data_IF_933074828497
#
_entry.id   IF_933074828497
#
_cell.length_a   1.000
_cell.length_b   1.000
_cell.length_c   1.000
_cell.angle_alpha   90.00
_cell.angle_beta   90.00
_cell.angle_gamma   90.00
#
_symmetry.space_group_name_H-M   'P 1'
#
loop_
_entity.id
_entity.type
_entity.pdbx_description
1 polymer ?
#
# COMPACT_ATOMS: atom_id res chain seq x y z
N UNK A 1 10.24 -2.57 -34.83
CA UNK A 1 10.97 -3.17 -33.44
C UNK A 1 9.48 -4.31 -32.82
N UNK A 2 10.06 -4.91 -32.49
CA UNK A 2 9.69 -5.83 -32.11
C UNK A 2 8.86 -5.79 -30.58
N UNK A 3 7.03 -6.06 -30.66
CA UNK A 3 6.67 -5.11 -29.54
C UNK A 3 6.07 -6.16 -28.65
N UNK A 4 6.52 -6.09 -27.37
CA UNK A 4 6.69 -7.10 -26.27
C UNK A 4 4.76 -6.87 -25.88
N UNK A 5 4.51 -7.70 -25.39
CA UNK A 5 3.94 -7.94 -24.28
C UNK A 5 3.89 -8.33 -22.97
N UNK A 6 3.27 -7.49 -22.27
CA UNK A 6 3.86 -7.87 -20.59
C UNK A 6 2.43 -8.92 -19.94
N UNK A 7 3.04 -9.59 -19.09
CA UNK A 7 2.54 -10.00 -18.36
C UNK A 7 2.23 -9.69 -16.62
N UNK A 8 1.18 -9.53 -16.28
CA UNK A 8 1.30 -8.47 -14.66
C UNK A 8 0.55 -10.17 -13.93
N UNK A 9 1.65 -10.21 -12.93
CA UNK A 9 1.11 -11.35 -11.97
C UNK A 9 0.50 -11.00 -10.93
N UNK A 10 -0.80 -11.11 -10.56
CA UNK A 10 -1.98 -10.62 -9.62
C UNK A 10 -2.26 -11.42 -9.19
N UNK A 11 -2.16 -13.07 -8.78
CA UNK A 11 -2.97 -13.46 -8.41
C UNK A 11 -2.61 -14.13 -7.25
N UNK A 12 -1.45 -13.61 -6.34
CA UNK A 12 -1.28 -14.07 -5.04
C UNK A 12 -2.27 -14.44 -3.87
N UNK A 13 -1.76 -15.22 -3.14
CA UNK A 13 -2.89 -15.72 -2.16
C UNK A 13 -3.27 -15.07 -0.85
N UNK A 14 -2.60 -13.45 -1.06
CA UNK A 14 -2.77 -12.44 0.69
C UNK A 14 -2.81 -13.18 1.55
N UNK A 15 -2.16 -14.33 1.87
CA UNK A 15 -2.17 -14.55 3.49
C UNK A 15 -1.73 -13.84 4.31
N UNK A 16 -0.41 -12.99 3.79
CA UNK A 16 -0.01 -12.34 4.95
C UNK A 16 0.33 -10.48 5.14
N UNK A 17 -1.12 -10.73 4.28
CA UNK A 17 -1.66 -8.95 4.31
C UNK A 17 -2.88 -9.12 5.04
N UNK A 18 -3.48 -9.79 5.91
CA UNK A 18 -4.30 -9.57 7.23
C UNK A 18 -4.04 -8.10 7.75
N UNK A 19 -5.05 -7.66 7.93
CA UNK A 19 -6.38 -7.01 7.82
C UNK A 19 -6.95 -7.13 6.87
N UNK A 20 -5.92 -6.58 5.69
CA UNK A 20 -6.42 -6.22 4.43
C UNK A 20 -6.81 -7.69 3.58
N UNK A 21 -7.34 -7.57 2.50
CA UNK A 21 -7.78 -8.73 1.77
C UNK A 21 -7.68 -8.73 0.23
N UNK A 22 -7.31 -7.61 -0.66
CA UNK A 22 -6.96 -7.12 -1.98
C UNK A 22 -5.59 -6.41 -1.87
N UNK A 23 -4.42 -7.00 -2.64
CA UNK A 23 -3.26 -6.56 -2.57
C UNK A 23 -2.78 -5.32 -4.15
N UNK A 24 -3.28 -6.53 -4.94
CA UNK A 24 -3.23 -6.25 -6.01
C UNK A 24 -3.70 -4.61 -6.63
N UNK A 25 -5.11 -4.49 -5.63
CA UNK A 25 -6.11 -3.58 -5.99
C UNK A 25 -6.55 -2.67 -4.86
N UNK A 26 -5.74 -3.03 -3.97
CA UNK A 26 -5.61 -1.49 -3.27
C UNK A 26 -5.67 -0.09 -3.97
N UNK A 27 -6.26 0.91 -3.40
CA UNK A 27 -7.12 2.02 -4.28
C UNK A 27 -5.73 3.23 -3.58
N UNK A 28 -5.25 4.07 -4.68
CA UNK A 28 -4.16 4.76 -3.95
C UNK A 28 -5.31 6.75 -4.95
N UNK A 29 -5.78 6.88 -4.09
CA UNK A 29 -7.02 8.07 -4.94
C UNK A 29 -8.10 6.91 -5.69
N UNK A 30 -8.47 7.50 -7.34
CA UNK A 30 -8.95 6.71 -7.94
C UNK A 30 -8.29 5.16 -8.50
N UNK A 31 -7.29 5.11 -8.88
CA UNK A 31 -6.42 4.38 -9.13
C UNK A 31 -6.17 3.10 -8.10
N UNK A 32 -6.57 1.90 -8.95
CA UNK A 32 -5.39 0.75 -8.03
C UNK A 32 -3.87 0.91 -8.39
N UNK A 33 -3.35 -0.33 -7.61
CA UNK A 33 -2.01 -0.20 -7.91
C UNK A 33 -1.90 -1.50 -9.27
N UNK A 34 -2.97 -2.10 -9.56
CA UNK A 34 -2.98 -2.86 -10.63
C UNK A 34 -3.49 -1.76 -12.26
N UNK A 35 -4.20 -0.28 -11.65
CA UNK A 35 -4.39 0.47 -12.93
C UNK A 35 -3.36 1.12 -12.81
N UNK A 36 -2.57 1.69 -12.10
CA UNK A 36 -1.34 2.01 -12.08
C UNK A 36 -0.28 1.30 -12.86
N UNK A 37 0.26 0.17 -12.49
CA UNK A 37 1.02 -0.75 -13.31
C UNK A 37 0.76 -0.61 -14.81
N UNK A 38 -0.86 -1.38 -15.71
CA UNK A 38 -0.81 -0.91 -16.74
C UNK A 38 -1.20 0.47 -17.48
N UNK A 39 -1.26 1.43 -16.84
CA UNK A 39 -0.78 3.06 -16.96
C UNK A 39 0.84 3.20 -17.31
N UNK A 40 1.38 2.33 -16.52
CA UNK A 40 2.66 2.82 -16.36
C UNK A 40 3.53 1.72 -17.69
N UNK A 41 3.33 0.85 -17.61
CA UNK A 41 3.60 -0.38 -18.80
C UNK A 41 2.95 0.39 -20.10
N UNK A 42 2.02 0.90 -20.23
CA UNK A 42 1.37 1.16 -21.43
C UNK A 42 2.29 2.64 -21.99
N UNK A 43 2.74 3.15 -20.75
CA UNK A 43 3.71 4.58 -21.29
C UNK A 43 5.13 4.42 -21.68
N UNK A 44 5.41 3.04 -21.26
CA UNK A 44 6.76 2.13 -21.31
C UNK A 44 6.75 1.61 -22.33
N UNK A 45 6.04 1.57 -23.32
CA UNK A 45 5.73 0.86 -24.74
C UNK A 45 5.29 -0.60 -24.62
N UNK A 46 4.69 -1.32 -23.22
CA UNK A 46 4.37 -2.37 -23.31
C UNK A 46 2.92 -2.18 -23.38
N UNK A 47 2.23 -2.11 -25.02
CA UNK A 47 0.67 -2.01 -24.58
C UNK A 47 -0.56 -3.24 -24.63
N UNK A 48 0.44 -4.14 -25.14
CA UNK A 48 -0.69 -5.32 -25.28
C UNK A 48 -0.34 -6.21 -23.44
N UNK A 49 -1.21 -6.60 -22.63
CA UNK A 49 -1.20 -7.04 -21.61
C UNK A 49 -2.01 -8.58 -21.28
N UNK A 50 -1.39 -8.92 -20.28
CA UNK A 50 -1.65 -10.52 -19.80
C UNK A 50 -1.99 -10.50 -18.63
N UNK A 51 -3.18 -10.08 -17.82
CA UNK A 51 -2.96 -10.60 -16.63
C UNK A 51 -3.65 -11.41 -16.08
N UNK A 52 -2.87 -12.03 -14.82
CA UNK A 52 -2.86 -13.16 -14.16
C UNK A 52 -3.70 -13.44 -12.60
N UNK A 53 -4.56 -13.14 -13.02
CA UNK A 53 -6.02 -13.64 -12.04
C UNK A 53 -6.08 -14.84 -10.95
N UNK A 54 -6.73 -14.87 -9.79
CA UNK A 54 -6.79 -16.06 -9.11
C UNK A 54 -8.73 -16.02 -9.12
N UNK A 55 -9.34 -16.88 -8.86
CA UNK A 55 -10.70 -17.08 -8.90
C UNK A 55 -11.49 -15.80 -8.17
N UNK A 56 -10.64 -15.29 -6.91
CA UNK A 56 -11.47 -13.96 -6.20
C UNK A 56 -11.36 -12.88 -6.82
N UNK A 57 -10.60 -12.54 -7.34
CA UNK A 57 -10.46 -11.52 -8.33
C UNK A 57 -10.12 -11.15 -9.92
N UNK A 58 -10.53 -12.20 -10.48
CA UNK A 58 -10.88 -12.21 -11.65
C UNK A 58 -11.65 -10.92 -12.56
N UNK A 59 -13.02 -10.85 -11.76
CA UNK A 59 -14.05 -10.04 -12.20
C UNK A 59 -13.25 -8.47 -12.10
N UNK A 60 -12.70 -8.29 -11.17
CA UNK A 60 -12.12 -6.90 -10.76
C UNK A 60 -10.62 -6.67 -11.96
N UNK A 61 -10.20 -7.83 -11.93
CA UNK A 61 -9.19 -8.23 -13.02
C UNK A 61 -9.34 -7.55 -14.77
N UNK A 62 -11.17 -8.12 -15.07
CA UNK A 62 -11.42 -8.00 -16.42
C UNK A 62 -11.65 -6.40 -16.50
N UNK A 63 -12.73 -5.51 -15.27
CA UNK A 63 -12.87 -4.51 -15.02
C UNK A 63 -11.13 -3.37 -15.22
N UNK A 64 -10.49 -3.90 -14.62
CA UNK A 64 -9.15 -3.48 -14.82
C UNK A 64 -8.38 -3.64 -16.64
N UNK A 65 -8.82 -4.54 -17.35
CA UNK A 65 -8.29 -4.76 -18.12
C UNK A 65 -9.38 -4.21 -19.19
N UNK A 66 -10.59 -3.31 -19.13
CA UNK A 66 -10.91 -2.82 -19.92
C UNK A 66 -10.58 -1.59 -20.12
N UNK A 67 -9.99 -1.26 -19.26
CA UNK A 67 -10.03 0.29 -19.18
C UNK A 67 -8.42 0.52 -19.63
N UNK A 68 -7.74 -0.79 -20.20
CA UNK A 68 -6.29 -1.07 -20.98
C UNK A 68 -6.23 -0.33 -21.94
N UNK A 69 -5.19 0.94 -22.52
CA UNK A 69 -5.05 1.03 -23.69
C UNK A 69 -4.89 0.54 -24.78
N UNK A 70 -4.06 -0.80 -24.79
CA UNK A 70 -4.28 -1.81 -25.65
C UNK A 70 -4.68 -3.05 -25.59
N UNK A 71 -4.66 -4.62 -26.05
CA UNK A 71 -5.12 -5.35 -26.09
C UNK A 71 -4.82 -5.82 -24.35
N UNK A 72 -5.81 -6.63 -23.67
CA UNK A 72 -5.79 -6.95 -22.30
C UNK A 72 -6.44 -8.71 -22.48
N UNK A 73 -5.96 -9.60 -21.76
CA UNK A 73 -6.35 -10.48 -21.52
C UNK A 73 -5.98 -10.84 -19.93
N UNK A 74 -6.69 -11.87 -19.94
CA UNK A 74 -7.14 -12.18 -18.32
C UNK A 74 -7.17 -13.95 -18.53
N UNK A 75 -6.31 -14.21 -17.67
CA UNK A 75 -5.86 -15.59 -17.40
C UNK A 75 -6.06 -16.15 -15.67
N UNK A 76 -6.68 -16.86 -15.81
CA UNK A 76 -7.03 -17.09 -13.89
C UNK A 76 -6.09 -18.24 -13.90
N UNK A 77 -5.48 -18.03 -13.07
CA UNK A 77 -4.77 -19.27 -11.96
C UNK A 77 -5.42 -19.59 -10.66
N UNK A 78 -6.12 -20.98 -11.09
CA UNK A 78 -7.19 -21.44 -10.20
C UNK A 78 -6.28 -21.85 -8.94
N UNK A 79 -5.21 -22.32 -8.85
CA UNK A 79 -4.30 -22.59 -7.66
C UNK A 79 -3.33 -21.68 -7.50
N UNK A 80 -2.51 -21.31 -6.80
CA UNK A 80 -1.63 -20.52 -6.53
C UNK A 80 -0.34 -20.99 -5.64
N UNK A 81 -0.21 -21.89 -7.03
CA UNK A 81 1.51 -22.74 -6.74
C UNK A 81 2.80 -21.69 -7.44
N UNK A 82 2.34 -20.43 -7.52
CA UNK A 82 3.81 -19.82 -7.68
C UNK A 82 3.67 -18.95 -8.75
N UNK A 83 4.80 -18.25 -8.97
CA UNK A 83 5.18 -17.27 -10.18
C UNK A 83 5.53 -17.72 -11.28
N UNK A 84 5.85 -18.95 -11.36
CA UNK A 84 6.35 -19.58 -12.49
C UNK A 84 4.70 -20.54 -13.35
N UNK A 85 4.24 -20.87 -12.17
CA UNK A 85 3.42 -21.66 -12.99
C UNK A 85 2.14 -20.38 -13.33
N UNK A 86 1.86 -19.47 -12.77
CA UNK A 86 1.06 -18.63 -13.04
C UNK A 86 1.46 -18.23 -14.56
N UNK A 87 2.86 -17.70 -14.87
CA UNK A 87 3.40 -17.48 -16.21
C UNK A 87 2.94 -18.62 -17.19
N UNK A 88 2.98 -20.16 -16.48
CA UNK A 88 2.83 -20.88 -17.31
C UNK A 88 1.34 -21.20 -17.77
N UNK A 89 0.38 -21.10 -17.08
CA UNK A 89 -0.85 -20.68 -17.30
C UNK A 89 -1.17 -19.45 -18.66
N UNK A 90 -0.19 -18.77 -18.75
CA UNK A 90 -0.11 -17.43 -20.52
C UNK A 90 0.28 -18.85 -21.43
N UNK A 91 0.38 -19.95 -21.47
CA UNK A 91 1.00 -20.45 -22.49
C UNK A 91 0.51 -20.85 -23.43
N UNK A 92 -0.96 -20.88 -23.56
CA UNK A 92 -1.63 -20.43 -25.00
C UNK A 92 -1.51 -19.27 -25.83
N UNK A 93 -1.57 -18.49 -24.70
CA UNK A 93 -1.46 -16.92 -25.43
C UNK A 93 0.21 -17.01 -25.96
N UNK A 94 0.82 -17.05 -25.29
CA UNK A 94 2.10 -17.05 -25.50
C UNK A 94 3.27 -18.30 -26.58
N UNK A 95 2.28 -19.16 -26.90
CA UNK A 95 3.05 -20.02 -28.00
C UNK A 95 2.03 -20.15 -29.06
N UNK A 96 0.79 -19.14 -29.04
CA UNK A 96 -0.43 -18.59 -30.34
C UNK A 96 -0.01 -17.23 -30.62
N UNK A 97 -0.99 -16.39 -30.14
CA UNK A 97 -0.74 -14.91 -30.74
C UNK A 97 0.43 -14.20 -30.37
N UNK A 98 0.95 -14.47 -29.27
CA UNK A 98 2.35 -13.74 -28.98
C UNK A 98 4.12 -14.57 -29.19
N UNK A 99 3.71 -15.56 -29.82
CA UNK A 99 4.64 -16.36 -30.36
C UNK A 99 6.01 -15.86 -30.71
N UNK A 100 6.02 -14.49 -31.88
CA UNK A 100 6.96 -14.05 -31.97
C UNK A 100 7.46 -12.81 -31.41
N UNK A 101 6.57 -12.42 -30.13
CA UNK A 101 6.94 -11.15 -29.68
C UNK A 101 7.40 -11.59 -28.34
N UNK A 102 8.66 -10.69 -27.74
CA UNK A 102 9.06 -10.84 -26.75
C UNK A 102 7.94 -10.49 -25.48
N UNK A 103 8.57 -11.36 -24.39
CA UNK A 103 7.61 -11.34 -23.36
C UNK A 103 8.38 -10.14 -21.84
N UNK A 104 7.61 -9.79 -21.76
CA UNK A 104 8.33 -8.94 -20.01
C UNK A 104 7.28 -9.58 -19.05
N UNK A 105 7.57 -9.97 -18.08
CA UNK A 105 6.94 -10.42 -16.56
C UNK A 105 6.97 -9.53 -15.59
N UNK A 106 6.09 -9.05 -14.73
CA UNK A 106 6.73 -8.18 -14.20
C UNK A 106 5.65 -8.50 -12.77
N UNK A 107 5.92 -8.20 -11.83
CA UNK A 107 5.50 -8.55 -10.15
C UNK A 107 4.41 -7.29 -9.89
N UNK A 108 3.45 -7.17 -9.80
CA UNK A 108 2.95 -5.97 -9.81
C UNK A 108 2.63 -5.66 -8.13
N UNK A 109 3.35 -5.84 -7.68
CA UNK A 109 3.78 -5.90 -6.06
C UNK A 109 4.61 -5.06 -5.55
N UNK A 110 5.46 -4.88 -6.66
CA UNK A 110 7.29 -4.60 -6.48
C UNK A 110 6.83 -3.29 -6.91
N UNK A 111 6.99 -1.95 -6.00
CA UNK A 111 6.54 -0.48 -6.63
C UNK A 111 8.20 -0.44 -6.78
N UNK A 112 8.73 0.26 -8.08
CA UNK A 112 9.83 0.81 -8.62
C UNK A 112 8.92 2.22 -9.35
N UNK A 113 10.53 3.11 -9.43
CA UNK A 113 10.20 4.36 -10.23
C UNK A 113 9.73 3.81 -11.99
N UNK A 114 8.87 4.28 -12.21
CA UNK A 114 8.18 3.61 -13.97
C UNK A 114 8.98 3.95 -14.93
N UNK A 115 10.33 4.67 -14.87
CA UNK A 115 11.49 4.88 -15.39
C UNK A 115 11.90 3.44 -15.88
N UNK A 116 11.81 2.50 -15.06
CA UNK A 116 12.91 1.33 -15.46
C UNK A 116 12.19 0.45 -16.22
N UNK A 117 10.94 0.92 -16.42
CA UNK A 117 10.00 -0.49 -17.69
C UNK A 117 10.43 0.57 -19.30
N UNK A 118 11.02 1.72 -19.16
CA UNK A 118 11.28 2.47 -20.23
C UNK A 118 12.83 1.78 -20.52
N UNK A 119 13.61 1.66 -19.53
CA UNK A 119 15.06 1.21 -19.76
C UNK A 119 15.16 0.30 -20.21
N UNK A 120 14.42 -1.01 -19.33
CA UNK A 120 14.22 -2.43 -20.30
C UNK A 120 13.75 -2.62 -21.06
N UNK A 121 12.96 -1.98 -21.44
CA UNK A 121 12.74 -2.11 -22.79
C UNK A 121 13.33 -1.51 -24.12
N UNK A 122 13.87 -0.31 -23.69
CA UNK A 122 14.97 0.14 -24.75
C UNK A 122 16.18 -1.39 -25.04
N UNK A 123 16.58 -2.12 -24.21
CA UNK A 123 17.66 -3.22 -24.50
C UNK A 123 16.94 -3.81 -25.18
N UNK A 124 16.03 -4.00 -25.74
CA UNK A 124 15.20 -5.16 -26.89
C UNK A 124 15.58 -4.46 -28.37
N UNK A 125 15.88 -3.01 -28.36
CA UNK A 125 16.53 -2.22 -29.38
C UNK A 125 17.74 -1.91 -29.33
N UNK A 126 18.81 -1.91 -28.17
CA UNK A 126 20.36 -1.74 -28.23
C UNK A 126 20.90 -2.95 -28.30
N UNK A 127 20.97 -4.20 -27.67
CA UNK A 127 21.55 -4.91 -27.75
C UNK A 127 20.55 -6.67 -27.32
N UNK A 128 21.86 -7.15 -28.57
CA UNK A 128 21.42 -8.62 -28.88
C UNK A 128 21.54 -9.70 -27.84
N UNK A 129 21.50 -9.30 -26.64
CA UNK A 129 20.92 -10.75 -25.52
C UNK A 129 19.35 -11.28 -25.73
N UNK A 130 19.90 -12.36 -25.02
CA UNK A 130 18.63 -13.40 -25.29
C UNK A 130 17.59 -13.12 -24.47
N UNK A 131 17.85 -12.40 -23.24
CA UNK A 131 17.25 -12.12 -22.25
C UNK A 131 17.40 -10.89 -21.07
N UNK A 132 16.93 -9.78 -20.35
CA UNK A 132 17.13 -8.91 -19.28
C UNK A 132 16.50 -8.69 -17.94
N UNK A 133 17.09 -9.34 -17.20
CA UNK A 133 16.31 -9.05 -15.59
C UNK A 133 16.61 -7.68 -15.05
N UNK A 134 16.09 -7.20 -14.43
CA UNK A 134 16.29 -6.24 -13.23
C UNK A 134 16.92 -6.46 -11.93
N UNK A 135 18.25 -5.90 -11.39
CA UNK A 135 18.47 -5.96 -10.25
C UNK A 135 18.74 -5.08 -9.43
N UNK A 136 18.22 -4.95 -8.45
CA UNK A 136 18.12 -3.98 -7.50
C UNK A 136 19.43 -3.88 -6.58
N UNK A 137 19.88 -3.14 -6.66
CA UNK A 137 21.17 -2.86 -5.58
C UNK A 137 20.81 -2.82 -4.25
N UNK A 138 20.70 -3.56 -3.23
CA UNK A 138 20.60 -3.36 -1.64
C UNK A 138 22.02 -3.18 -0.98
N UNK A 139 21.78 -2.28 -0.05
CA UNK A 139 23.07 -2.03 0.70
C UNK A 139 22.73 -2.84 2.01
N UNK A 140 21.74 -3.60 2.21
CA UNK A 140 21.39 -4.56 3.31
C UNK A 140 20.90 -5.60 2.91
N UNK A 141 21.09 -6.75 3.66
CA UNK A 141 20.13 -7.84 3.37
C UNK A 141 18.95 -7.92 3.36
N UNK A 142 17.82 -8.41 2.18
CA UNK A 142 16.63 -8.91 2.15
C UNK A 142 16.12 -10.54 1.95
N UNK A 143 15.43 -11.23 2.37
CA UNK A 143 15.08 -12.05 1.84
C UNK A 143 14.63 -12.56 0.52
N UNK A 144 15.17 -12.47 -0.89
CA UNK A 144 15.12 -12.90 -1.66
C UNK A 144 16.46 -13.03 -2.87
N UNK A 145 16.02 -13.72 -4.19
CA UNK A 145 16.77 -14.23 -5.05
C UNK A 145 18.21 -12.95 -5.48
N UNK A 146 19.35 -13.52 -5.07
CA UNK A 146 20.17 -12.85 -5.45
C UNK A 146 21.17 -13.12 -6.76
N UNK A 147 21.57 -12.12 -7.26
CA UNK A 147 22.51 -12.46 -8.85
C UNK A 147 23.45 -12.68 -8.77
N UNK A 148 23.76 -14.18 -9.10
CA UNK A 148 25.28 -14.14 -9.32
C UNK A 148 25.97 -13.82 -10.70
N UNK A 149 26.93 -12.84 -10.96
CA UNK A 149 27.20 -11.89 -11.81
C UNK A 149 28.41 -12.18 -12.45
N UNK A 150 29.02 -12.16 -13.66
CA UNK A 150 30.24 -11.85 -14.59
C UNK A 150 29.65 -11.12 -15.43
N UNK A 151 30.67 -9.80 -14.96
CA UNK A 151 30.43 -8.24 -15.99
C UNK A 151 29.01 -7.85 -15.96
N UNK A 152 28.87 -7.79 -16.61
CA UNK A 152 27.49 -7.17 -17.35
C UNK A 152 25.80 -8.84 -17.39
N UNK A 153 26.82 -9.30 -17.15
CA UNK A 153 25.83 -11.02 -17.20
C UNK A 153 25.10 -11.62 -15.78
N UNK A 154 24.27 -12.01 -16.17
CA UNK A 154 23.86 -12.68 -14.82
C UNK A 154 24.24 -14.36 -15.27
N UNK A 155 24.93 -15.36 -14.41
CA UNK A 155 25.04 -16.57 -14.69
C UNK A 155 24.30 -17.30 -13.96
N UNK A 156 23.73 -17.26 -12.40
CA UNK A 156 22.56 -17.33 -11.62
C UNK A 156 21.91 -16.69 -10.63
N UNK A 157 20.88 -17.32 -9.88
CA UNK A 157 19.92 -16.40 -9.27
C UNK A 157 20.52 -17.88 -8.19
N UNK A 158 20.69 -17.20 -6.69
CA UNK A 158 20.54 -17.83 -5.50
C UNK A 158 18.92 -17.31 -4.79
N UNK A 159 18.28 -18.08 -4.71
CA UNK A 159 17.35 -18.23 -3.23
C UNK A 159 17.79 -17.77 -1.73
N UNK A 160 17.41 -16.62 -1.59
CA UNK A 160 17.44 -16.65 -0.02
C UNK A 160 18.39 -17.06 0.60
N UNK A 161 20.29 -16.73 0.44
CA UNK A 161 20.92 -16.90 0.90
C UNK A 161 21.18 -16.50 1.88
N UNK A 162 21.72 -17.42 2.96
CA UNK A 162 22.19 -16.61 4.17
C UNK A 162 22.87 -15.29 4.47
N UNK A 163 22.45 -14.51 5.24
CA UNK A 163 22.84 -13.12 5.54
C UNK A 163 24.31 -13.09 5.34
N UNK A 164 25.24 -11.95 4.63
CA UNK A 164 26.29 -11.97 4.61
C UNK A 164 26.96 -13.19 3.62
N UNK A 165 26.35 -14.01 2.65
CA UNK A 165 26.64 -14.94 1.79
C UNK A 165 26.09 -14.79 0.46
N UNK A 166 25.70 -13.63 0.35
CA UNK A 166 25.10 -12.85 -0.82
C UNK A 166 25.99 -13.33 -1.98
N UNK A 167 25.93 -13.73 -3.06
CA UNK A 167 27.19 -13.72 -4.26
C UNK A 167 27.02 -11.88 -5.23
N UNK A 168 26.16 -11.23 -5.26
CA UNK A 168 26.57 -9.84 -5.47
C UNK A 168 25.72 -9.09 -4.22
N UNK A 169 25.87 -7.84 -4.68
CA UNK A 169 24.85 -6.72 -4.09
C UNK A 169 23.35 -6.42 -4.88
N UNK A 170 23.45 -7.66 -5.68
CA UNK A 170 22.29 -7.16 -6.61
C UNK A 170 21.05 -8.12 -6.54
N UNK A 171 19.80 -8.14 -6.38
CA UNK A 171 18.84 -8.92 -5.76
C UNK A 171 17.67 -8.40 -6.96
N UNK A 172 17.38 -9.75 -7.91
CA UNK A 172 16.85 -9.80 -8.73
C UNK A 172 15.42 -9.34 -8.21
N UNK A 173 14.31 -8.94 -8.65
CA UNK A 173 12.91 -8.14 -8.96
C UNK A 173 12.09 -8.97 -10.06
N UNK A 174 11.36 -8.97 -10.10
CA UNK A 174 10.27 -9.87 -11.23
C UNK A 174 10.02 -8.48 -11.97
N UNK A 175 11.26 -8.29 -12.72
CA UNK A 175 10.62 -7.28 -14.31
C UNK A 175 11.43 -7.95 -15.20
N UNK A 176 11.34 -9.22 -15.71
CA UNK A 176 12.15 -9.92 -16.61
C UNK A 176 11.57 -9.64 -17.66
N UNK A 177 12.41 -9.63 -19.03
CA UNK A 177 12.17 -9.80 -20.44
C UNK A 177 12.64 -10.72 -21.11
N UNK A 178 11.98 -11.32 -22.07
CA UNK A 178 12.78 -12.53 -22.62
C UNK A 178 12.45 -12.40 -24.28
N UNK A 179 13.44 -12.11 -25.08
CA UNK A 179 13.02 -12.72 -26.46
C UNK A 179 11.78 -13.37 -27.08
N UNK A 180 12.27 -14.62 -26.58
CA UNK A 180 11.41 -15.83 -27.51
C UNK A 180 10.94 -16.34 -26.19
N UNK A 181 9.49 -16.22 -25.99
CA UNK A 181 8.56 -16.84 -25.09
C UNK A 181 8.73 -18.20 -24.58
N UNK A 182 8.67 -18.84 -25.89
CA UNK A 182 9.32 -20.37 -25.43
C UNK A 182 10.49 -20.80 -25.00
N UNK A 183 11.39 -19.82 -24.76
CA UNK A 183 13.12 -20.01 -23.47
C UNK A 183 12.11 -20.41 -22.18
N UNK A 184 11.33 -19.22 -21.64
CA UNK A 184 10.79 -18.90 -20.79
C UNK A 184 10.03 -20.18 -20.68
N UNK A 185 9.01 -20.64 -20.53
CA UNK A 185 8.32 -21.98 -20.82
C UNK A 185 8.88 -22.71 -20.83
N UNK A 186 10.00 -23.43 -21.45
CA UNK A 186 10.63 -24.65 -21.39
C UNK A 186 11.15 -24.48 -20.21
N UNK A 187 12.31 -23.43 -20.22
CA UNK A 187 12.27 -23.52 -18.40
C UNK A 187 12.05 -23.69 -17.23
N UNK A 188 10.56 -23.40 -17.55
CA UNK A 188 9.66 -23.51 -16.16
C UNK A 188 8.98 -24.75 -16.72
N UNK A 189 8.91 -25.45 -17.74
CA UNK A 189 8.59 -26.91 -17.69
C UNK A 189 9.47 -28.16 -17.40
N UNK A 190 10.79 -27.69 -17.30
CA UNK A 190 12.03 -28.34 -17.01
C UNK A 190 12.22 -28.21 -15.62
N UNK A 191 11.35 -27.37 -14.45
CA UNK A 191 11.96 -27.61 -13.17
C UNK A 191 10.38 -27.96 -12.57
N UNK A 192 10.64 -28.60 -10.95
CA UNK A 192 9.60 -29.37 -10.70
C UNK A 192 8.54 -28.02 -10.11
N UNK A 193 7.22 -28.21 -10.62
CA UNK A 193 5.99 -27.18 -10.08
C UNK A 193 5.83 -27.01 -8.61
N UNK A 194 6.71 -27.69 -7.83
CA UNK A 194 6.09 -27.45 -6.24
C UNK A 194 6.93 -27.27 -5.31
N UNK A 195 8.03 -26.16 -5.63
CA UNK A 195 8.35 -25.33 -4.80
C UNK A 195 8.38 -23.53 -4.85
N UNK A 196 8.40 -22.90 -3.99
CA UNK A 196 8.21 -21.85 -3.44
C UNK A 196 8.74 -20.77 -4.98
N UNK A 197 10.06 -21.47 -5.19
CA UNK A 197 11.54 -20.93 -5.98
C UNK A 197 11.17 -21.32 -7.61
N UNK A 198 9.79 -22.10 -7.94
CA UNK A 198 10.42 -22.30 -9.04
C UNK A 198 10.69 -21.10 -10.49
N UNK A 199 10.16 -20.21 -9.95
CA UNK A 199 10.34 -19.09 -10.91
C UNK A 199 12.10 -19.24 -11.08
N UNK A 200 12.65 -19.13 -9.75
CA UNK A 200 14.27 -18.57 -10.10
C UNK A 200 14.91 -19.50 -9.99
N UNK A 201 14.54 -21.04 -10.10
CA UNK A 201 14.78 -22.26 -10.65
C UNK A 201 15.00 -22.13 -12.43
N UNK A 202 13.93 -22.00 -12.79
CA UNK A 202 13.98 -21.44 -13.99
C UNK A 202 14.65 -20.62 -14.66
N UNK A 203 14.92 -19.44 -13.84
CA UNK A 203 15.90 -18.55 -14.27
C UNK A 203 16.82 -18.37 -14.10
N UNK A 204 17.66 -19.83 -13.05
CA UNK A 204 18.79 -20.53 -13.50
C UNK A 204 19.24 -20.88 -14.33
N UNK A 205 18.12 -21.86 -14.89
CA UNK A 205 18.72 -22.44 -15.81
C UNK A 205 18.14 -21.64 -17.16
N UNK A 206 18.09 -20.60 -17.60
CA UNK A 206 17.89 -19.54 -18.26
C UNK A 206 19.25 -19.13 -18.35
N UNK A 207 19.69 -18.45 -17.03
CA UNK A 207 20.78 -18.13 -17.00
C UNK A 207 22.17 -18.99 -17.55
N UNK A 208 22.07 -20.14 -17.06
CA UNK A 208 23.52 -21.14 -17.52
C UNK A 208 23.42 -21.34 -19.22
N UNK A 209 22.27 -20.94 -19.89
CA UNK A 209 22.48 -21.62 -21.12
C UNK A 209 21.93 -20.10 -22.03
N UNK A 210 21.86 -19.46 -21.80
CA UNK A 210 21.31 -17.81 -22.74
C UNK A 210 22.44 -16.91 -22.56
N UNK A 211 22.59 -15.83 -22.96
CA UNK A 211 22.81 -14.69 -22.59
C UNK A 211 21.78 -13.79 -21.85
N UNK A 212 21.80 -13.68 -20.64
CA UNK A 212 21.21 -12.97 -19.79
C UNK A 212 22.16 -11.04 -19.09
N UNK A 213 21.11 -10.38 -19.83
CA UNK A 213 22.08 -9.04 -19.26
C UNK A 213 21.20 -8.57 -17.90
N UNK A 214 21.61 -7.92 -16.93
CA UNK A 214 21.83 -7.14 -16.19
C UNK A 214 21.11 -5.55 -16.26
N UNK A 215 20.03 -5.30 -16.16
CA UNK A 215 19.72 -3.95 -16.21
C UNK A 215 19.70 -3.39 -14.49
N UNK A 216 20.64 -3.09 -13.83
CA UNK A 216 20.98 -2.30 -12.50
C UNK A 216 19.94 -1.37 -12.27
N UNK A 217 19.04 -1.45 -11.13
CA UNK A 217 18.37 -0.55 -10.60
C UNK A 217 18.74 0.12 -9.16
N UNK A 218 19.36 1.32 -8.70
CA UNK A 218 19.55 2.12 -7.90
C UNK A 218 18.64 3.33 -7.23
N UNK A 219 17.21 2.95 -7.63
CA UNK A 219 16.20 3.88 -7.49
C UNK A 219 15.05 3.16 -6.58
N UNK A 220 14.42 3.95 -6.16
CA UNK A 220 13.60 3.63 -4.52
C UNK A 220 12.70 1.99 -4.68
N UNK A 221 13.03 1.03 -3.99
CA UNK A 221 12.21 0.19 -4.35
C UNK A 221 11.22 -0.32 -3.10
N UNK A 222 9.96 -0.57 -2.86
CA UNK A 222 8.93 -1.00 -2.13
C UNK A 222 8.41 -2.36 -2.38
N UNK A 223 8.40 -3.64 -2.11
CA UNK A 223 7.82 -4.47 -2.18
C UNK A 223 6.49 -4.63 -1.27
N UNK A 224 5.72 -4.66 -1.32
CA UNK A 224 4.74 -5.08 -0.40
C UNK A 224 4.32 -6.30 -0.37
N UNK A 225 4.13 -6.47 0.83
CA UNK A 225 4.15 -8.26 1.37
C UNK A 225 3.29 -8.51 2.60
N UNK A 226 3.09 -7.46 3.23
CA UNK A 226 2.64 -7.20 5.09
C UNK A 226 1.42 -6.03 4.59
N UNK A 227 0.51 -5.97 5.60
CA UNK A 227 -0.42 -4.65 5.58
C UNK A 227 0.17 -3.43 5.69
N UNK A 228 1.26 -3.29 6.58
CA UNK A 228 2.38 -2.05 7.23
C UNK A 228 3.06 -1.80 5.88
N UNK A 229 3.36 -2.23 4.70
CA UNK A 229 4.08 -2.30 3.35
C UNK A 229 3.78 -0.81 2.87
N UNK A 230 2.00 -0.99 3.11
CA UNK A 230 1.16 0.08 2.69
C UNK A 230 1.71 1.62 2.94
N UNK A 231 2.11 1.76 4.08
CA UNK A 231 2.37 3.03 4.46
C UNK A 231 3.79 3.27 3.84
N UNK A 232 4.87 2.49 3.08
CA UNK A 232 5.69 2.68 2.84
C UNK A 232 5.47 2.87 1.31
N UNK A 233 4.78 2.03 0.34
CA UNK A 233 4.15 2.50 -0.49
C UNK A 233 3.44 3.47 -1.02
N UNK A 234 2.38 4.24 0.23
CA UNK A 234 1.78 5.51 0.23
C UNK A 234 2.79 6.47 0.08
N UNK A 235 3.83 6.65 0.91
CA UNK A 235 5.15 7.20 1.05
C UNK A 235 5.58 7.49 -0.58
N UNK A 236 6.00 6.53 -1.04
CA UNK A 236 6.86 6.35 -2.12
C UNK A 236 5.56 7.03 -3.89
N UNK A 237 4.30 6.70 -3.57
CA UNK A 237 3.37 7.06 -4.54
C UNK A 237 3.34 8.48 -4.76
N UNK A 238 3.27 9.22 -3.10
CA UNK A 238 3.13 10.64 -2.76
C UNK A 238 4.40 11.75 -2.57
N UNK A 239 5.26 10.97 -3.18
CA UNK A 239 6.58 11.17 -3.70
C UNK A 239 6.50 11.70 -4.87
N UNK A 240 5.88 10.37 -5.67
CA UNK A 240 6.08 10.43 -7.51
C UNK A 240 4.95 11.87 -8.19
N UNK A 241 4.35 12.26 -7.28
CA UNK A 241 3.54 13.45 -7.36
C UNK A 241 3.94 14.47 -8.45
N UNK A 242 3.19 15.46 -9.18
CA UNK A 242 3.50 16.27 -9.35
C UNK A 242 3.29 17.37 -8.80
N UNK A 243 4.62 18.49 -8.65
CA UNK A 243 4.57 19.49 -7.85
C UNK A 243 3.40 20.50 -8.16
N UNK A 244 3.02 20.51 -7.10
CA UNK A 244 1.64 22.04 -7.01
C UNK A 244 0.45 21.08 -6.64
N UNK A 245 -0.97 22.12 -7.07
CA UNK A 245 -2.08 21.45 -6.40
C UNK A 245 -2.78 20.70 -8.43
N UNK A 246 -2.82 20.01 -8.10
CA UNK A 246 -2.88 18.98 -9.32
C UNK A 246 -5.32 18.93 -8.67
N UNK A 247 -6.39 18.87 -9.00
CA UNK A 247 -7.58 19.33 -9.11
C UNK A 247 -8.26 18.99 -10.44
N UNK A 248 -9.57 18.14 -9.95
CA UNK A 248 -10.53 18.25 -10.68
C UNK A 248 -11.70 19.80 -10.77
N UNK A 249 -12.63 19.72 -11.65
CA UNK A 249 -13.04 20.76 -12.15
C UNK A 249 -14.38 21.44 -11.00
N UNK A 250 -14.82 20.35 -10.34
CA UNK A 250 -15.60 20.18 -9.37
C UNK A 250 -15.64 20.23 -8.02
N UNK A 251 -14.07 20.62 -7.80
CA UNK A 251 -13.04 20.55 -6.58
C UNK A 251 -13.96 22.24 -5.81
N UNK A 252 -14.96 21.83 -4.57
CA UNK A 252 -14.80 22.70 -4.08
C UNK A 252 -13.93 23.36 -2.89
N UNK A 253 -13.11 24.65 -2.66
CA UNK A 253 -12.56 24.87 -1.74
C UNK A 253 -12.67 26.14 -0.87
N UNK A 254 -13.41 26.04 0.19
CA UNK A 254 -13.51 27.37 1.17
C UNK A 254 -12.86 28.37 1.29
N UNK A 255 -12.90 29.86 1.62
CA UNK A 255 -12.37 30.77 1.03
C UNK A 255 -10.71 30.47 2.51
N UNK A 256 -11.04 30.08 3.61
CA UNK A 256 -10.67 29.64 4.52
C UNK A 256 -10.33 28.55 5.15
N UNK A 257 -9.90 27.67 3.56
CA UNK A 257 -9.30 26.07 3.98
C UNK A 257 -8.37 26.61 3.69
N UNK A 258 -7.03 25.63 3.61
CA UNK A 258 -5.70 25.85 3.39
C UNK A 258 -5.10 24.30 2.52
N UNK A 259 -4.65 24.64 1.25
CA UNK A 259 -3.83 23.47 0.38
C UNK A 259 -2.81 23.96 0.00
N UNK A 260 -1.36 23.64 0.15
CA UNK A 260 -0.27 23.52 0.11
C UNK A 260 0.38 22.73 0.03
N UNK A 261 1.80 22.41 -0.98
CA UNK A 261 2.73 21.26 -1.45
C UNK A 261 1.98 20.61 -2.47
N UNK A 262 2.59 19.41 -2.58
CA UNK A 262 1.74 18.39 -3.76
C UNK A 262 0.45 18.21 -3.24
N UNK A 263 -0.38 18.78 -4.07
CA UNK A 263 -1.71 17.99 -3.56
C UNK A 263 -2.54 17.54 -5.25
N UNK A 264 -3.24 16.55 -5.07
CA UNK A 264 -4.20 15.84 -5.72
C UNK A 264 -5.32 15.55 -4.92
N UNK A 265 -6.48 16.26 -5.96
CA UNK A 265 -7.70 16.52 -5.09
C UNK A 265 -8.58 15.71 -6.70
N UNK A 266 -9.40 14.79 -6.25
CA UNK A 266 -10.55 14.14 -7.23
C UNK A 266 -12.25 14.88 -7.30
N UNK A 267 -12.47 14.05 -7.99
CA UNK A 267 -13.95 15.04 -8.66
C UNK A 267 -14.64 15.24 -7.50
N UNK A 268 -15.48 16.02 -7.21
CA UNK A 268 -16.62 16.56 -6.32
C UNK A 268 -16.13 16.38 -4.89
N UNK A 269 -14.46 16.87 -4.59
CA UNK A 269 -13.98 16.83 -3.11
C UNK A 269 -13.93 18.15 -2.60
N UNK A 270 -14.74 18.47 -1.04
CA UNK A 270 -15.74 19.58 -0.73
C UNK A 270 -14.17 19.43 0.28
N UNK A 271 -13.29 21.21 0.81
CA UNK A 271 -13.16 21.34 2.04
C UNK A 271 -13.56 22.31 2.45
N UNK A 272 -14.20 22.64 3.75
CA UNK A 272 -14.37 23.29 4.54
C UNK A 272 -13.83 24.71 5.13
N UNK A 273 -14.11 25.74 5.93
CA UNK A 273 -13.56 26.12 6.44
C UNK A 273 -12.90 25.79 7.58
N UNK A 274 -11.29 26.22 7.61
CA UNK A 274 -10.21 25.75 8.56
C UNK A 274 -9.82 24.72 8.12
N UNK A 275 -10.73 23.88 6.94
CA UNK A 275 -10.26 22.50 6.74
C UNK A 275 -8.27 22.30 5.89
N UNK A 276 -7.73 21.63 6.08
CA UNK A 276 -6.22 22.28 5.50
C UNK A 276 -5.85 20.71 4.74
N UNK A 277 -5.24 20.51 3.83
CA UNK A 277 -4.33 19.40 3.22
C UNK A 277 -3.13 20.14 2.71
N UNK A 278 -2.16 19.50 3.58
CA UNK A 278 -0.55 19.66 3.60
C UNK A 278 0.18 18.88 2.44
N UNK A 279 0.28 18.85 1.25
CA UNK A 279 1.12 17.82 0.84
C UNK A 279 2.41 17.25 1.41
N UNK A 280 3.02 16.47 1.04
CA UNK A 280 2.04 15.43 -0.16
C UNK A 280 0.99 14.87 0.05
N UNK A 281 -0.01 14.68 -0.47
CA UNK A 281 -1.72 14.08 -0.28
C UNK A 281 -2.26 13.86 -2.03
N UNK A 282 -2.96 12.75 -1.34
CA UNK A 282 -4.13 12.49 -2.59
C UNK A 282 -5.51 12.62 -1.71
N UNK A 283 -6.57 12.94 -2.46
CA UNK A 283 -7.93 12.93 -1.82
C UNK A 283 -8.95 12.59 -2.97
N UNK A 284 -9.33 11.53 -2.91
CA UNK A 284 -10.49 10.77 -3.96
C UNK A 284 -11.46 11.43 -3.97
N UNK A 285 -12.17 10.47 -4.92
CA UNK A 285 -13.35 11.64 -5.37
C UNK A 285 -14.29 11.59 -4.59
N UNK A 286 -15.54 12.60 -4.32
CA UNK A 286 -16.62 12.53 -3.47
C UNK A 286 -16.08 13.40 -1.87
N UNK A 287 -14.68 12.73 -1.56
CA UNK A 287 -14.06 13.05 -0.20
C UNK A 287 -14.67 14.05 0.72
N UNK A 288 -14.97 14.30 1.36
CA UNK A 288 -15.20 15.72 2.33
C UNK A 288 -14.41 15.84 3.46
N UNK A 289 -13.44 16.93 3.02
CA UNK A 289 -12.69 17.35 4.53
C UNK A 289 -12.96 18.12 5.25
N UNK A 290 -14.04 18.07 6.51
CA UNK A 290 -14.68 18.77 7.36
C UNK A 290 -13.96 20.08 8.06
N UNK A 291 -14.69 21.31 8.67
CA UNK A 291 -14.32 22.04 9.58
C UNK A 291 -12.89 21.99 10.26
N UNK A 292 -11.65 22.98 10.29
CA UNK A 292 -10.56 22.77 11.35
C UNK A 292 -9.85 20.91 11.20
N UNK A 293 -9.99 20.27 9.79
CA UNK A 293 -9.53 18.99 9.98
C UNK A 293 -7.92 19.04 9.18
N UNK A 294 -7.38 18.01 9.35
CA UNK A 294 -6.23 18.09 8.79
C UNK A 294 -5.77 16.69 8.11
N UNK A 295 -5.26 16.74 6.99
CA UNK A 295 -5.09 15.54 6.39
C UNK A 295 -3.49 16.28 5.43
N UNK A 296 -2.39 15.18 6.64
CA UNK A 296 -1.29 15.89 5.86
C UNK A 296 -0.19 14.19 5.40
N UNK A 297 0.34 14.11 4.11
CA UNK A 297 1.25 13.45 3.89
C UNK A 297 0.54 11.86 3.93
N UNK A 298 -0.79 11.61 3.39
CA UNK A 298 -1.60 10.72 3.21
C UNK A 298 -2.63 10.82 2.72
N UNK A 299 -2.78 9.54 1.93
CA UNK A 299 -4.04 9.08 0.99
C UNK A 299 -5.43 8.71 1.40
N UNK A 300 -6.34 9.48 1.14
CA UNK A 300 -7.91 9.61 1.83
C UNK A 300 -8.33 8.71 0.46
N UNK A 301 -8.90 7.85 0.25
CA UNK A 301 -9.57 7.37 -0.74
C UNK A 301 -10.87 8.38 -1.26
N UNK A 302 -11.83 7.84 -2.04
CA UNK A 302 -13.20 8.58 -2.30
C UNK A 302 -14.15 8.11 -1.38
N UNK A 303 -15.20 9.00 -1.54
CA UNK A 303 -16.44 8.84 -0.29
C UNK A 303 -16.28 9.00 0.90
N UNK A 304 -15.04 9.40 1.43
CA UNK A 304 -15.04 9.58 2.98
C UNK A 304 -15.40 10.97 3.65
N UNK A 305 -15.15 10.67 5.04
CA UNK A 305 -15.57 12.32 5.65
C UNK A 305 -14.47 12.33 6.60
N UNK A 306 -13.80 13.29 6.91
CA UNK A 306 -12.50 13.34 7.67
C UNK A 306 -13.27 14.71 8.38
N UNK A 307 -14.03 14.52 9.46
CA UNK A 307 -14.74 15.01 10.16
C UNK A 307 -14.09 16.49 11.05
N UNK A 308 -14.79 16.94 11.94
CA UNK A 308 -14.63 18.14 12.29
C UNK A 308 -13.30 18.07 13.35
N UNK A 309 -11.93 18.80 13.09
CA UNK A 309 -11.15 18.44 14.36
C UNK A 309 -10.00 17.42 13.75
N UNK A 310 -10.29 16.39 12.91
CA UNK A 310 -9.71 15.55 12.84
C UNK A 310 -8.71 15.62 12.00
N UNK A 311 -7.43 15.13 12.81
CA UNK A 311 -5.73 14.65 12.04
C UNK A 311 -5.93 13.14 11.07
N UNK A 312 -5.55 13.33 9.96
CA UNK A 312 -5.05 12.18 9.03
C UNK A 312 -3.50 12.51 8.86
N UNK A 313 -2.57 11.63 9.45
CA UNK A 313 -1.22 11.89 9.16
C UNK A 313 -0.74 10.79 8.75
N UNK A 314 -0.26 10.84 7.62
CA UNK A 314 1.24 9.46 7.24
C UNK A 314 0.17 8.09 7.12
N UNK A 315 -1.19 8.68 6.59
CA UNK A 315 -2.05 7.35 6.37
C UNK A 315 -2.44 7.05 5.27
N UNK A 316 -2.83 5.67 5.09
CA UNK A 316 -3.71 5.62 4.09
C UNK A 316 -4.71 4.77 4.60
N UNK A 317 -5.62 5.18 3.81
CA UNK A 317 -7.41 5.63 4.61
C UNK A 317 -8.10 5.20 2.92
N UNK A 318 -8.58 3.67 2.48
CA UNK A 318 -9.46 3.43 2.10
C UNK A 318 -10.80 3.75 1.81
N UNK A 319 -11.44 3.96 0.69
CA UNK A 319 -12.98 4.38 0.58
C UNK A 319 -13.87 4.80 1.87
N UNK A 320 -14.95 5.43 1.53
CA UNK A 320 -16.21 5.36 2.09
C UNK A 320 -15.73 5.12 3.63
N UNK A 321 -14.46 5.95 4.44
CA UNK A 321 -14.10 6.11 5.55
C UNK A 321 -14.32 7.11 6.51
N UNK A 322 -15.32 6.91 7.31
CA UNK A 322 -15.92 8.18 8.31
C UNK A 322 -15.11 8.36 9.46
N UNK A 323 -14.68 9.53 10.00
CA UNK A 323 -14.00 10.03 11.04
C UNK A 323 -15.09 11.21 11.65
N UNK A 324 -14.78 11.50 13.01
CA UNK A 324 -15.77 12.43 13.97
C UNK A 324 -14.45 13.63 13.99
N UNK A 325 -13.91 13.81 15.40
CA UNK A 325 -12.37 14.07 15.91
C UNK A 325 -11.92 13.34 16.40
N UNK A 326 -10.84 12.94 15.53
CA UNK A 326 -9.99 11.59 15.51
C UNK A 326 -8.72 12.51 15.45
N UNK A 327 -7.15 11.37 15.96
CA UNK A 327 -6.44 11.71 15.36
C UNK A 327 -5.88 10.13 14.70
N UNK A 328 -5.53 9.96 13.49
CA UNK A 328 -5.04 8.85 12.80
C UNK A 328 -3.35 9.06 12.14
N UNK A 329 -2.48 8.28 12.69
CA UNK A 329 -1.33 8.73 12.63
C UNK A 329 -0.74 7.28 12.22
N UNK A 330 0.25 7.41 11.15
CA UNK A 330 0.83 6.03 10.55
C UNK A 330 0.17 4.64 10.34
N UNK A 331 -1.31 5.16 10.03
CA UNK A 331 -2.40 3.61 10.32
C UNK A 331 -2.63 3.62 8.60
N UNK A 332 -3.29 2.09 8.65
CA UNK A 332 -3.87 1.60 7.00
C UNK A 332 -5.24 1.33 7.34
N UNK A 333 -5.76 1.84 6.78
CA UNK A 333 -7.19 1.33 7.22
C UNK A 333 -7.78 1.27 5.82
N UNK A 334 -8.56 -0.27 5.57
CA UNK A 334 -9.56 -0.80 4.32
C UNK A 334 -10.69 0.12 4.43
N UNK A 335 -11.61 -0.27 3.77
CA UNK A 335 -12.34 0.57 3.03
C UNK A 335 -13.94 0.51 3.98
N UNK A 336 -14.76 1.33 4.01
CA UNK A 336 -15.65 2.02 4.78
C UNK A 336 -15.51 1.47 6.57
N UNK A 337 -14.21 2.06 6.47
CA UNK A 337 -14.06 1.96 8.18
C UNK A 337 -14.78 3.13 9.01
N UNK A 338 -15.03 3.71 9.96
CA UNK A 338 -15.56 4.12 10.89
C UNK A 338 -15.02 4.33 12.09
N UNK A 339 -14.81 5.68 12.69
CA UNK A 339 -14.26 6.08 14.09
C UNK A 339 -15.18 7.04 14.88
N UNK A 340 -15.56 6.45 15.92
CA UNK A 340 -16.54 7.39 16.80
C UNK A 340 -15.03 8.30 17.59
N UNK A 341 -16.49 9.39 17.84
CA UNK A 341 -15.47 10.45 18.19
C UNK A 341 -14.57 10.32 19.26
N UNK A 342 -13.42 10.41 19.31
CA UNK A 342 -12.16 10.22 20.53
C UNK A 342 -11.74 8.85 20.40
N UNK A 343 -11.55 8.23 19.01
CA UNK A 343 -11.02 7.04 18.92
C UNK A 343 -9.51 7.98 18.39
N UNK A 344 -8.45 7.13 18.43
CA UNK A 344 -7.03 7.65 18.54
C UNK A 344 -6.00 6.38 18.23
N UNK A 345 -5.65 6.45 17.57
CA UNK A 345 -4.23 5.95 17.17
C UNK A 345 -3.18 6.17 17.49
N UNK A 346 -2.57 5.45 18.83
CA UNK A 346 -1.34 5.47 18.69
C UNK A 346 -0.11 5.12 18.21
N UNK A 347 0.73 5.54 17.10
CA UNK A 347 1.96 4.73 16.33
C UNK A 347 3.01 5.24 16.73
N UNK A 348 3.79 5.31 17.96
CA UNK A 348 5.00 5.24 18.77
C UNK A 348 4.87 4.70 20.01
N UNK A 349 5.69 3.67 19.97
CA UNK A 349 6.03 2.84 21.30
C UNK A 349 6.88 3.67 21.93
N UNK A 350 6.21 3.71 23.56
CA UNK A 350 7.55 4.60 24.72
C UNK A 350 8.85 4.28 24.74
N UNK A 351 9.39 3.05 23.82
CA UNK A 351 10.82 2.55 24.07
C UNK A 351 11.70 3.06 22.76
N UNK A 352 10.27 3.70 21.95
CA UNK A 352 11.16 4.27 20.58
C UNK A 352 11.25 3.14 19.32
N UNK A 353 11.31 1.34 19.99
CA UNK A 353 11.99 0.74 19.48
C UNK A 353 10.85 0.18 18.28
N UNK A 354 11.34 -0.48 16.81
CA UNK A 354 10.72 -0.72 15.89
C UNK A 354 9.70 -1.49 16.35
N UNK A 355 8.45 -1.62 15.78
CA UNK A 355 7.18 -2.30 16.21
C UNK A 355 7.24 -3.62 15.50
N UNK A 356 6.87 -4.24 15.87
CA UNK A 356 6.61 -5.92 15.73
C UNK A 356 5.36 -6.40 15.37
N UNK A 357 4.57 -7.23 14.56
CA UNK A 357 3.22 -7.67 14.37
C UNK A 357 3.49 -8.86 14.14
N UNK A 358 2.61 -9.98 14.58
CA UNK A 358 2.23 -11.56 14.64
C UNK A 358 1.78 -11.57 12.97
N UNK A 359 2.71 -12.23 12.43
CA UNK A 359 2.51 -13.23 11.48
C UNK A 359 2.65 -14.58 11.17
N UNK A 360 1.31 -15.47 10.98
CA UNK A 360 1.64 -16.36 10.91
C UNK A 360 2.05 -17.39 11.93
N UNK A 361 1.69 -17.04 13.49
CA UNK A 361 2.17 -17.08 14.84
C UNK A 361 3.24 -16.83 15.36
N UNK A 362 4.13 -16.02 14.19
CA UNK A 362 5.76 -15.54 14.57
C UNK A 362 5.48 -13.63 14.56
N UNK A 363 6.11 -13.17 15.57
CA UNK A 363 6.36 -11.64 15.68
C UNK A 363 7.83 -11.20 14.12
N UNK A 364 6.89 -10.49 13.69
CA UNK A 364 8.31 -10.03 12.14
C UNK A 364 8.24 -8.86 12.72
N UNK A 365 9.81 -8.55 12.56
CA UNK A 365 10.05 -7.02 12.97
C UNK A 365 9.50 -6.35 11.45
N UNK A 366 8.73 -5.04 11.45
CA UNK A 366 8.59 -4.06 10.56
C UNK A 366 9.58 -3.37 9.83
N UNK A 367 10.52 -3.52 10.78
CA UNK A 367 11.85 -2.15 10.59
C UNK A 367 10.76 -0.97 10.44
N UNK A 368 10.37 -0.24 11.40
CA UNK A 368 9.62 0.70 11.36
C UNK A 368 8.98 1.02 12.54
N UNK A 369 10.07 2.31 13.27
CA UNK A 369 9.57 2.93 14.89
C UNK A 369 8.41 3.31 14.77
N UNK A 370 7.44 3.89 13.96
CA UNK A 370 5.98 4.27 13.87
C UNK A 370 5.05 3.77 12.62
N UNK A 371 4.20 3.10 13.54
CA UNK A 371 3.29 2.40 13.05
C UNK A 371 1.81 2.37 13.93
N UNK A 372 0.77 3.24 13.09
CA UNK A 372 -0.59 3.53 13.84
C UNK A 372 -1.08 1.71 14.09
N UNK A 373 -2.75 2.31 13.30
CA UNK A 373 -3.43 1.00 13.37
C UNK A 373 -3.51 0.19 12.49
N UNK A 374 -3.81 -1.13 11.91
CA UNK A 374 -3.98 -1.49 10.32
C UNK A 374 -5.83 -2.33 10.94
N UNK A 375 -6.49 -1.54 10.06
CA UNK A 375 -7.87 -1.99 9.66
C UNK A 375 -8.39 -2.52 8.95
N UNK A 376 -9.25 -3.60 8.95
CA UNK A 376 -9.77 -4.36 7.48
C UNK A 376 -10.96 -3.96 7.51
N UNK A 377 -11.55 -3.96 6.11
CA UNK A 377 -12.74 -2.84 5.24
C UNK A 377 -13.68 -2.98 6.59
N UNK A 378 -14.77 -2.34 6.90
CA UNK A 378 -16.25 -2.30 7.03
C UNK A 378 -15.81 -2.35 8.60
N UNK A 379 -15.07 -2.15 9.68
CA UNK A 379 -14.71 -2.03 11.10
C UNK A 379 -15.24 -0.67 11.56
N UNK A 380 -15.73 -1.14 12.93
CA UNK A 380 -15.88 -0.36 13.83
C UNK A 380 -15.57 0.27 14.98
N UNK A 381 -15.29 1.74 15.22
CA UNK A 381 -14.96 1.78 16.91
C UNK A 381 -15.38 2.80 17.13
N UNK A 382 -16.52 2.29 18.34
CA UNK A 382 -17.10 3.62 19.34
C UNK A 382 -16.00 4.84 19.44
N UNK A 383 -16.97 5.44 20.53
CA UNK A 383 -16.21 6.99 21.01
C UNK A 383 -14.76 6.45 22.00
N UNK A 384 -13.68 7.31 22.31
CA UNK A 384 -13.05 7.41 23.10
C UNK A 384 -12.23 5.97 23.33
N UNK A 385 -11.91 5.22 22.30
CA UNK A 385 -11.47 3.80 21.66
C UNK A 385 -9.56 4.27 21.53
N UNK A 386 -8.92 3.50 22.17
CA UNK A 386 -7.42 4.14 22.17
C UNK A 386 -6.80 2.69 21.55
N UNK A 387 -6.43 2.73 20.44
CA UNK A 387 -5.63 1.31 19.79
C UNK A 387 -3.88 1.91 19.65
N UNK A 388 -3.52 0.67 20.19
CA UNK A 388 -1.87 0.68 20.18
C UNK A 388 -1.16 0.61 19.05
N UNK A 389 0.14 0.78 19.11
CA UNK A 389 1.48 0.74 17.82
C UNK A 389 0.97 -1.02 17.12
N UNK A 390 0.72 -0.83 15.90
CA UNK A 390 0.69 -2.25 15.33
C UNK A 390 -0.58 -2.93 15.84
N UNK A 391 -1.15 -2.60 15.76
CA UNK A 391 -3.00 -3.42 16.02
C UNK A 391 -3.43 -3.60 15.22
N UNK A 392 -3.88 -4.93 14.94
CA UNK A 392 -4.71 -5.16 14.06
C UNK A 392 -6.26 -5.47 13.98
N UNK A 393 -6.94 -4.85 13.51
CA UNK A 393 -8.79 -5.42 13.52
C UNK A 393 -9.05 -5.75 11.97
N UNK A 394 -9.50 -6.72 12.01
CA UNK A 394 -9.97 -7.75 11.26
C UNK A 394 -11.31 -6.80 10.71
N UNK A 395 -11.71 -7.46 9.11
CA UNK A 395 -12.83 -6.76 8.74
C UNK A 395 -14.10 -7.45 9.39
N UNK A 396 -15.05 -6.40 8.88
CA UNK A 396 -16.40 -6.17 9.84
C UNK A 396 -16.41 -6.60 11.57
N UNK A 397 -15.64 -6.25 11.79
CA UNK A 397 -15.21 -6.25 13.69
C UNK A 397 -15.47 -4.80 13.91
N UNK A 398 -16.18 -4.92 15.95
CA UNK A 398 -16.66 -3.94 16.18
C UNK A 398 -15.57 -3.62 17.24
N UNK A 399 -14.91 -2.21 18.00
CA UNK A 399 -14.48 -2.49 19.00
C UNK A 399 -15.22 -1.66 19.79
N UNK A 400 -15.65 -1.43 21.00
CA UNK A 400 -16.86 -0.62 21.89
C UNK A 400 -16.41 0.65 22.34
N UNK A 401 -16.95 1.62 22.95
CA UNK A 401 -17.02 2.29 24.16
C UNK A 401 -15.87 2.29 24.71
N UNK A 402 -14.78 3.64 24.61
CA UNK A 402 -13.95 3.23 26.03
C UNK A 402 -12.71 2.60 25.91
N UNK A 403 -12.57 1.19 24.92
CA UNK A 403 -11.39 0.09 24.62
C UNK A 403 -10.22 0.50 24.59
N UNK A 404 -9.26 0.57 25.73
CA UNK A 404 -7.95 0.59 25.22
C UNK A 404 -7.44 -0.95 25.02
N UNK A 405 -7.22 -0.67 23.31
CA UNK A 405 -7.20 -2.40 22.64
C UNK A 405 -4.95 -2.15 22.44
N UNK A 406 -4.87 -3.37 23.07
CA UNK A 406 -3.53 -3.99 23.05
C UNK A 406 -3.30 -4.97 22.24
N UNK A 407 -4.61 -5.42 21.50
CA UNK A 407 -4.75 -6.97 21.26
C UNK A 407 -5.22 -6.65 19.53
N UNK A 408 -4.58 -7.88 18.47
CA UNK A 408 -5.47 -7.78 17.66
C UNK A 408 -6.94 -8.10 17.84
N UNK A 409 -7.91 -7.90 17.08
CA UNK A 409 -9.37 -8.48 16.91
C UNK A 409 -9.35 -9.02 15.43
N UNK A 410 -9.92 -10.62 15.36
CA UNK A 410 -9.99 -11.08 14.33
C UNK A 410 -11.22 -11.01 13.41
N UNK A 411 -11.45 -11.38 12.07
CA UNK A 411 -12.59 -10.81 11.71
C UNK A 411 -14.22 -10.76 11.96
N UNK A 412 -15.41 -10.08 11.75
CA UNK A 412 -16.29 -10.20 12.41
C UNK A 412 -16.31 -10.22 13.91
N UNK A 413 -15.31 -9.88 14.35
CA UNK A 413 -15.60 -9.97 15.78
C UNK A 413 -15.71 -8.63 16.67
N UNK A 414 -16.62 -8.36 18.10
CA UNK A 414 -16.80 -7.69 18.67
C UNK A 414 -15.78 -7.76 20.02
N UNK A 415 -15.69 -6.16 20.44
CA UNK A 415 -14.62 -6.21 21.47
C UNK A 415 -15.14 -5.38 22.53
N UNK A 416 -15.31 -5.53 23.69
CA UNK A 416 -15.83 -4.42 24.23
C UNK A 416 -15.45 -4.33 25.97
N UNK A 417 -15.22 -3.27 26.42
CA UNK A 417 -14.84 -3.22 28.00
C UNK A 417 -15.70 -3.79 29.18
N UNK A 418 -15.65 -3.97 30.17
CA UNK A 418 -16.74 -4.32 30.99
C UNK A 418 -16.37 -3.36 32.06
N UNK A 419 -17.61 -2.59 32.36
CA UNK A 419 -17.57 -1.38 33.30
C UNK A 419 -18.40 -1.76 34.71
N UNK A 420 -17.92 -1.55 35.60
CA UNK A 420 -18.19 -1.86 36.71
C UNK A 420 -18.55 0.31 37.32
N UNK A 421 -19.67 0.61 37.49
CA UNK A 421 -20.01 1.78 37.60
C UNK A 421 -20.09 1.88 39.67
N UNK A 422 -19.68 2.86 39.96
CA UNK A 422 -19.84 3.20 41.38
C UNK A 422 -21.08 4.21 41.27
N UNK A 423 -22.27 3.80 42.07
CA UNK A 423 -23.52 4.82 42.21
C UNK A 423 -23.41 4.89 43.59
N UNK A 424 -22.78 6.47 43.70
CA UNK A 424 -23.10 7.02 45.41
C UNK A 424 -23.54 8.26 45.18
N UNK A 425 -24.12 8.71 46.22
CA UNK A 425 -24.65 10.15 46.90
C UNK A 425 -23.39 10.86 46.97
N UNK A 426 -23.74 11.99 46.08
CA UNK A 426 -22.54 13.00 45.72
C UNK A 426 -22.45 13.55 47.04
N UNK A 427 -21.17 13.73 47.36
CA UNK A 427 -20.40 14.65 48.76
C UNK A 427 -20.73 16.34 48.08
N UNK A 428 -20.58 16.37 47.10
CA UNK A 428 -20.13 18.11 46.32
C UNK A 428 -21.95 18.24 46.33
N UNK A 429 -21.87 19.80 46.76
CA UNK A 429 -23.17 21.01 46.44
C UNK A 429 -23.20 21.23 45.16
N UNK A 430 -24.05 20.81 43.77
CA UNK A 430 -24.06 21.45 43.03
C UNK A 430 -25.42 22.32 42.66
N UNK A 431 -25.45 23.14 42.90
CA UNK A 431 -26.55 24.38 43.51
C UNK A 431 -27.23 25.44 42.30
N UNK A 432 -26.11 24.77 41.36
CA UNK A 432 -26.29 25.79 39.82
C UNK A 432 -25.13 27.56 40.32
N UNK A 433 -25.63 27.99 41.42
CA UNK A 433 -25.12 29.09 41.70
C UNK A 433 -23.46 29.49 41.87
N UNK A 434 -22.95 28.21 42.44
CA UNK A 434 -21.37 28.14 42.81
C UNK A 434 -20.82 28.21 41.39
N UNK A 435 -21.06 28.36 40.59
CA UNK A 435 -20.30 28.33 39.33
C UNK A 435 -20.53 29.35 38.82
N UNK A 436 -21.60 30.19 39.03
CA UNK A 436 -21.23 31.95 39.12
C UNK A 436 -20.27 32.94 40.15
N UNK A 437 -20.48 32.00 41.20
CA UNK A 437 -19.94 32.88 42.41
C UNK A 437 -18.35 32.45 42.03
N UNK A 438 -18.13 31.29 41.87
CA UNK A 438 -16.80 30.96 41.86
C UNK A 438 -15.86 31.61 40.22
N UNK A 439 -16.52 31.87 39.17
CA UNK A 439 -16.39 32.74 37.88
C UNK A 439 -16.02 34.05 38.03
N UNK A 440 -16.94 34.64 39.20
CA UNK A 440 -16.59 36.32 39.65
C UNK A 440 -15.77 36.25 40.98
N UNK A 441 -14.82 35.24 41.43
CA UNK A 441 -14.41 35.41 41.80
C UNK A 441 -12.87 35.26 41.30
N UNK A 442 -12.68 34.48 40.24
CA UNK A 442 -11.29 34.59 39.78
C UNK A 442 -11.26 35.74 38.44
N UNK A 443 -12.41 36.37 37.74
CA UNK A 443 -12.36 37.63 37.48
C UNK A 443 -12.31 39.10 38.76
N UNK A 444 -12.56 38.54 39.42
CA UNK A 444 -11.86 39.71 40.68
C UNK A 444 -10.59 39.66 41.08
N UNK A 445 -10.24 38.61 41.05
CA UNK A 445 -8.85 38.03 41.29
C UNK A 445 -7.82 38.48 40.63
N UNK A 446 -7.96 38.00 39.06
CA UNK A 446 -7.55 38.60 37.92
C UNK A 446 -7.29 40.31 37.80
N UNK A 447 -8.40 41.07 38.02
CA UNK A 447 -8.39 42.25 37.92
C UNK A 447 -7.72 43.06 39.62
N UNK A 448 -7.42 42.18 40.56
CA UNK A 448 -6.72 43.14 41.47
C UNK A 448 -4.92 42.90 40.96
N UNK A 449 -4.28 41.70 40.21
CA UNK A 449 -3.35 42.14 39.68
C UNK A 449 -2.49 42.71 38.96
N UNK A 450 -3.88 42.86 38.27
CA UNK A 450 -3.55 44.25 36.82
C UNK A 450 -3.58 45.28 37.42
N UNK A 451 -4.37 45.26 38.68
CA UNK A 451 -3.68 46.56 39.28
C UNK A 451 -2.50 47.10 40.41
N UNK A 452 -1.37 46.18 40.16
CA UNK A 452 -0.23 46.10 40.82
C UNK A 452 0.98 46.08 39.90
N UNK A 453 0.33 46.11 38.54
CA UNK A 453 1.39 46.32 37.89
C UNK A 453 1.06 47.80 36.86
#
# INVERSE_FOLDING_TARGET
MLTPVAIILAGGANRRFWPLTQKSLLSFGNDTLLDRRIDELARAGFSDVILVANPDNADRMREAASRASGRAHVVIQAEPFGMGDAVLQCATLLEGLYASSPVFVNQVHDLVDPAIFRTIRGRLDADDADAFVVGVRLDRYFPGGYLSVSGDLATSVVEKPPPGTEPSNLMKIVADLVREPHALLTALRAVNPNPSDQYEQAWAQLMANRRVRIVSYDGPWVPIKYAWDVLRATALILDGLPAGLERADDVVIHPHATVSGHVRLGRGVKIFAGGAVVGPAIIGDGTIIGNGALVRGSIVGARCIVGFGAEIARSYVGNGCEFHTNYVGDSVLGDDVAFGSGTVTANLRLDERSIRIAVDGSRVDTGMTKIGALIGAHARTGINVSLMPGVRIGSGSAVGPGVHLHRDVPNGRLVTARQDLEDRPNPFTIDGDGRGRFRNAIRNASSAVEKHA
#
